data_IF_396009721012
#
_entry.id   IF_396009721012
#
_cell.length_a   1.000
_cell.length_b   1.000
_cell.length_c   1.000
_cell.angle_alpha   90.00
_cell.angle_beta   90.00
_cell.angle_gamma   90.00
#
_symmetry.space_group_name_H-M   'P 1'
#
loop_
_entity.id
_entity.type
_entity.pdbx_description
1 polymer ?
#
# COMPACT_ATOMS: atom_id res chain seq x y z
N UNK A 1 7.66 46.31 53.93
CA UNK A 1 6.85 44.77 54.75
C UNK A 1 5.66 44.67 53.77
N UNK A 2 6.15 43.54 53.29
CA UNK A 2 5.00 42.48 51.91
C UNK A 2 4.34 41.31 52.66
N UNK A 3 3.07 41.24 52.82
CA UNK A 3 2.09 40.32 53.26
C UNK A 3 1.92 39.27 51.78
N UNK A 4 2.09 38.24 52.23
CA UNK A 4 1.53 37.22 51.19
C UNK A 4 0.20 36.61 51.04
N UNK A 5 -0.22 37.18 49.77
CA UNK A 5 -1.63 36.01 49.71
C UNK A 5 -1.16 35.21 48.58
N UNK A 6 -1.98 34.03 49.28
CA UNK A 6 -1.69 32.47 48.63
C UNK A 6 -2.49 32.42 47.59
N UNK A 7 -2.31 32.21 46.19
CA UNK A 7 -3.49 31.58 45.30
C UNK A 7 -3.77 30.05 45.22
N UNK A 8 -5.04 29.68 45.78
CA UNK A 8 -5.71 28.22 45.87
C UNK A 8 -5.84 27.83 44.39
N UNK A 9 -5.25 26.22 44.83
CA UNK A 9 -5.64 25.31 43.59
C UNK A 9 -6.88 25.44 43.86
N UNK A 10 -7.53 25.77 42.28
CA UNK A 10 -8.91 24.40 42.11
C UNK A 10 -8.48 23.15 41.98
N UNK A 11 -9.22 21.98 42.40
CA UNK A 11 -8.83 21.13 42.51
C UNK A 11 -9.84 20.85 41.76
N UNK A 12 -9.73 20.10 40.73
CA UNK A 12 -10.76 19.98 39.31
C UNK A 12 -10.75 18.49 39.58
N UNK A 13 -12.02 18.33 40.26
CA UNK A 13 -12.28 16.28 40.66
C UNK A 13 -12.30 16.37 39.29
N UNK A 14 -11.83 15.14 38.37
CA UNK A 14 -12.06 14.34 36.90
C UNK A 14 -13.11 13.31 37.55
N UNK A 15 -14.47 13.09 37.42
CA UNK A 15 -15.43 12.23 37.26
C UNK A 15 -15.16 10.89 36.47
N UNK A 16 -14.35 9.65 37.06
CA UNK A 16 -14.47 8.68 36.05
C UNK A 16 -15.58 8.19 36.46
N UNK A 17 -16.02 7.86 35.07
CA UNK A 17 -16.56 7.49 34.73
C UNK A 17 -16.31 5.45 34.21
N UNK A 18 -16.79 4.88 35.67
CA UNK A 18 -16.67 3.53 34.93
C UNK A 18 -17.32 2.84 33.95
N UNK A 19 -16.91 3.06 32.83
CA UNK A 19 -17.39 2.12 31.44
C UNK A 19 -16.66 0.24 31.78
N UNK A 20 -17.68 -0.48 31.96
CA UNK A 20 -17.15 -1.73 32.07
C UNK A 20 -16.88 -2.61 31.30
N UNK A 21 -15.68 -3.97 31.52
CA UNK A 21 -15.17 -4.59 30.78
C UNK A 21 -16.84 -5.30 29.41
N UNK A 22 -16.03 -5.18 27.85
CA UNK A 22 -16.84 -6.08 26.95
C UNK A 22 -15.22 -6.26 26.21
N UNK A 23 -14.38 -7.28 26.33
CA UNK A 23 -13.20 -7.91 25.98
C UNK A 23 -13.25 -7.85 24.13
N UNK A 24 -13.77 -6.62 23.65
CA UNK A 24 -13.48 -5.99 22.13
C UNK A 24 -12.15 -5.73 22.02
N UNK A 25 -10.95 -6.10 21.94
CA UNK A 25 -9.70 -5.57 21.40
C UNK A 25 -10.46 -5.48 19.61
N UNK A 26 -10.76 -4.20 19.62
CA UNK A 26 -10.70 -3.70 18.21
C UNK A 26 -9.48 -3.81 17.71
N UNK A 27 -9.16 -4.05 16.34
CA UNK A 27 -8.18 -4.28 15.69
C UNK A 27 -7.73 -2.70 16.06
N UNK A 28 -6.04 -3.02 16.03
CA UNK A 28 -5.30 -1.57 16.33
C UNK A 28 -5.83 -0.49 15.54
N UNK A 29 -6.27 0.70 15.75
CA UNK A 29 -6.66 1.76 15.55
C UNK A 29 -5.16 2.53 14.31
N UNK A 30 -5.02 1.77 13.01
CA UNK A 30 -4.38 2.48 12.29
C UNK A 30 -4.97 2.75 11.23
N UNK A 31 -6.58 2.89 11.06
CA UNK A 31 -7.33 3.02 9.89
C UNK A 31 -7.67 4.58 10.49
N UNK A 32 -7.11 5.38 10.86
CA UNK A 32 -7.17 6.56 10.82
C UNK A 32 -6.04 7.80 10.78
N UNK A 33 -5.07 7.26 10.15
CA UNK A 33 -3.44 7.90 9.81
C UNK A 33 -2.92 7.74 8.20
N UNK A 34 -3.20 6.49 8.00
CA UNK A 34 -2.70 5.59 7.09
C UNK A 34 -3.28 5.63 5.61
N UNK A 35 -3.01 6.47 4.56
CA UNK A 35 -3.95 6.01 3.42
C UNK A 35 -4.59 4.95 2.95
N UNK A 36 -6.03 4.99 2.75
CA UNK A 36 -6.31 3.95 2.45
C UNK A 36 -7.65 3.74 2.43
N UNK A 37 -8.14 2.57 1.54
CA UNK A 37 -9.79 2.53 1.50
C UNK A 37 -9.92 0.87 2.05
N UNK A 38 -11.47 0.87 2.14
CA UNK A 38 -12.04 -0.75 3.23
C UNK A 38 -13.23 -0.75 2.52
N UNK A 39 -13.57 -1.95 2.50
CA UNK A 39 -14.81 -2.74 2.08
C UNK A 39 -15.06 -3.77 3.61
N UNK A 40 -16.47 -3.31 4.14
CA UNK A 40 -16.77 -4.43 5.13
C UNK A 40 -17.69 -5.40 4.22
N UNK A 41 -17.68 -6.62 5.01
CA UNK A 41 -18.54 -7.32 4.14
C UNK A 41 -19.99 -8.25 6.05
N UNK A 42 -21.08 -8.55 5.32
CA UNK A 42 -21.67 -9.04 6.06
C UNK A 42 -22.42 -10.50 4.90
N UNK A 43 -22.51 -11.31 5.88
CA UNK A 43 -23.14 -12.70 5.60
C UNK A 43 -24.43 -12.88 5.75
N UNK A 44 -25.19 -13.74 4.99
CA UNK A 44 -27.31 -14.10 4.99
C UNK A 44 -27.13 -14.32 6.44
N UNK A 45 -28.13 -13.92 7.34
CA UNK A 45 -29.28 -14.31 8.46
C UNK A 45 -28.47 -15.43 9.15
N UNK A 46 -28.20 -15.57 10.01
CA UNK A 46 -28.04 -16.63 10.63
C UNK A 46 -26.47 -17.39 10.39
N UNK A 47 -25.89 -16.94 9.40
CA UNK A 47 -24.48 -17.19 9.37
C UNK A 47 -23.72 -16.73 10.54
N UNK A 48 -23.11 -17.35 11.52
CA UNK A 48 -22.31 -16.77 12.31
C UNK A 48 -21.02 -17.34 12.24
N UNK A 49 -20.53 -18.58 11.34
CA UNK A 49 -19.38 -18.89 11.66
C UNK A 49 -19.30 -20.03 10.15
N UNK A 50 -18.13 -20.15 9.64
CA UNK A 50 -17.59 -20.32 8.39
C UNK A 50 -16.18 -21.57 9.00
N UNK A 51 -16.61 -22.75 7.83
CA UNK A 51 -15.70 -24.12 8.27
C UNK A 51 -14.25 -23.48 7.11
N UNK A 52 -14.54 -22.78 6.29
CA UNK A 52 -13.52 -22.29 5.25
C UNK A 52 -14.15 -20.36 4.74
N UNK A 53 -12.93 -19.87 3.77
CA UNK A 53 -13.64 -19.05 3.41
C UNK A 53 -12.43 -18.31 2.35
N UNK A 54 -13.04 -18.19 1.22
CA UNK A 54 -12.31 -17.65 -0.05
C UNK A 54 -12.63 -16.16 -0.42
N UNK A 55 -11.41 -15.44 -0.82
CA UNK A 55 -11.62 -14.09 -1.12
C UNK A 55 -10.58 -14.00 -2.41
N UNK A 56 -11.09 -12.85 -3.22
CA UNK A 56 -10.54 -12.80 -4.70
C UNK A 56 -9.95 -11.30 -4.68
N UNK A 57 -8.81 -11.05 -5.43
CA UNK A 57 -8.25 -9.68 -5.75
C UNK A 57 -7.63 -9.88 -7.36
N UNK A 58 -7.73 -8.50 -7.74
CA UNK A 58 -7.51 -8.63 -8.82
C UNK A 58 -6.57 -7.06 -9.20
N UNK A 59 -5.32 -6.81 -9.35
CA UNK A 59 -4.73 -5.47 -8.58
C UNK A 59 -4.98 -4.62 -10.59
N UNK A 60 -5.84 -4.12 -11.15
CA UNK A 60 -6.20 -3.88 -12.40
C UNK A 60 -5.45 -2.77 -12.53
N UNK A 61 -4.70 -1.92 -11.63
CA UNK A 61 -3.47 -0.84 -12.15
C UNK A 61 -2.40 -1.16 -11.01
N UNK A 62 -1.35 -1.34 -11.76
CA UNK A 62 -0.27 -1.82 -11.04
C UNK A 62 0.48 -0.22 -10.47
N UNK A 63 0.71 -0.25 -9.27
CA UNK A 63 1.57 0.61 -8.58
C UNK A 63 3.19 1.23 -9.16
N UNK A 64 3.19 -0.09 -9.58
CA UNK A 64 4.76 -0.09 -9.85
C UNK A 64 5.72 -0.19 -8.95
N UNK A 65 6.83 0.46 -9.14
CA UNK A 65 7.40 0.16 -7.63
C UNK A 65 7.36 0.77 -6.56
N UNK A 66 5.60 0.83 -5.63
CA UNK A 66 5.45 1.34 -4.88
C UNK A 66 5.08 0.40 -3.96
N UNK A 67 5.01 1.19 -2.61
CA UNK A 67 4.42 0.20 -1.13
C UNK A 67 3.18 0.37 -0.59
N UNK A 68 2.57 -0.49 -1.56
CA UNK A 68 1.29 -1.05 -1.45
C UNK A 68 0.49 -2.56 -0.82
N UNK A 69 0.12 -2.68 0.15
CA UNK A 69 -0.80 -3.60 0.48
C UNK A 69 -2.72 -3.61 0.23
N UNK A 70 -3.01 -5.39 -0.40
CA UNK A 70 -4.23 -5.42 -0.95
C UNK A 70 -4.25 -6.31 0.10
N UNK A 71 -5.39 -6.21 1.41
CA UNK A 71 -5.51 -7.46 2.35
C UNK A 71 -7.03 -7.66 2.54
N UNK A 72 -6.87 -8.91 2.67
CA UNK A 72 -8.22 -9.59 3.50
C UNK A 72 -8.27 -9.90 4.93
N UNK A 73 -8.59 -8.72 5.50
CA UNK A 73 -8.82 -9.30 7.22
C UNK A 73 -10.41 -10.25 7.56
N UNK A 74 -10.04 -10.83 8.61
CA UNK A 74 -11.19 -11.54 9.26
C UNK A 74 -10.85 -12.20 10.53
N UNK A 75 -11.56 -12.21 11.20
CA UNK A 75 -11.59 -13.02 12.70
C UNK A 75 -11.65 -14.93 12.30
N UNK A 76 -11.11 -15.22 13.29
CA UNK A 76 -12.08 -16.51 14.13
C UNK A 76 -12.75 -16.62 15.12
N UNK A 77 -13.68 -17.46 15.66
CA UNK A 77 -14.67 -17.20 17.18
C UNK A 77 -14.11 -17.35 17.95
N UNK A 78 -13.08 -17.00 17.90
CA UNK A 78 -12.11 -17.23 19.72
C UNK A 78 -11.13 -16.08 20.01
N UNK A 79 -11.48 -14.93 18.72
CA UNK A 79 -11.22 -13.63 18.91
C UNK A 79 -9.69 -13.46 18.25
N UNK A 80 -9.27 -14.98 17.65
CA UNK A 80 -7.71 -14.93 17.08
C UNK A 80 -7.71 -14.20 15.89
N UNK A 81 -6.98 -12.67 15.59
CA UNK A 81 -7.40 -12.18 14.46
C UNK A 81 -6.61 -12.25 13.39
N UNK A 82 -6.86 -11.53 11.97
CA UNK A 82 -5.35 -11.28 10.94
C UNK A 82 -6.10 -11.47 9.88
N UNK A 83 -5.10 -11.57 8.93
CA UNK A 83 -5.29 -11.22 7.44
C UNK A 83 -4.50 -12.08 6.43
N UNK A 84 -5.03 -12.16 5.24
CA UNK A 84 -4.01 -12.77 3.95
C UNK A 84 -4.35 -11.77 3.13
N UNK A 85 -3.28 -11.80 1.87
CA UNK A 85 -3.18 -10.90 1.38
C UNK A 85 -2.15 -10.64 0.42
N UNK A 86 -1.94 -9.68 -0.15
CA UNK A 86 -0.51 -9.43 -1.31
C UNK A 86 0.12 -7.39 -1.43
N UNK A 87 1.66 -8.23 -1.32
CA UNK A 87 2.07 -6.28 -1.38
C UNK A 87 2.87 -6.34 -2.53
N UNK A 88 3.26 -5.09 -2.70
CA UNK A 88 3.95 -4.47 -3.93
C UNK A 88 5.00 -4.03 -3.06
N UNK A 89 6.46 -3.50 -3.36
CA UNK A 89 7.41 -2.87 -2.74
C UNK A 89 8.36 -2.16 -3.43
N UNK A 90 9.19 -1.08 -2.89
CA UNK A 90 10.10 -0.16 -3.55
C UNK A 90 10.65 -0.77 -4.07
N UNK A 91 11.07 -1.83 -4.12
CA UNK A 91 12.34 -2.36 -5.04
C UNK A 91 11.75 -3.34 -6.56
N UNK A 92 10.51 -2.87 -6.28
CA UNK A 92 9.43 -4.04 -8.04
C UNK A 92 9.23 -5.36 -7.12
N UNK A 93 9.77 -5.44 -6.26
CA UNK A 93 9.52 -6.81 -6.00
C UNK A 93 8.22 -7.21 -4.84
N UNK A 94 7.48 -7.90 -4.88
CA UNK A 94 6.08 -8.38 -3.86
C UNK A 94 6.24 -9.26 -2.86
N UNK A 95 5.69 -9.51 -2.14
CA UNK A 95 5.26 -10.78 -1.74
C UNK A 95 3.39 -11.33 -1.25
N UNK A 96 3.41 -12.87 -1.25
CA UNK A 96 2.07 -13.31 -0.62
C UNK A 96 2.14 -13.32 1.45
N UNK A 97 1.41 -12.71 1.85
CA UNK A 97 1.31 -12.90 3.08
C UNK A 97 0.03 -13.78 3.90
N UNK A 98 0.23 -14.26 4.93
CA UNK A 98 -1.31 -15.10 5.26
C UNK A 98 -0.29 -14.99 7.20
N UNK A 99 -1.12 -14.05 8.02
CA UNK A 99 -0.41 -13.46 9.42
C UNK A 99 -2.12 -13.51 10.48
N UNK A 100 -1.90 -14.18 11.68
CA UNK A 100 -2.92 -14.23 12.81
C UNK A 100 -1.91 -13.42 13.70
N UNK A 101 -2.64 -12.89 14.45
CA UNK A 101 -2.22 -12.28 15.87
C UNK A 101 -2.79 -13.60 17.24
N UNK A 102 -1.99 -13.89 18.01
CA UNK A 102 -2.50 -14.73 18.81
C UNK A 102 -1.84 -16.23 18.39
N UNK A 103 -1.54 -16.49 17.44
CA UNK A 103 -0.89 -18.01 16.48
C UNK A 103 0.06 -18.28 17.18
N UNK A 104 0.04 -19.11 17.64
CA UNK A 104 1.09 -20.08 18.64
C UNK A 104 2.30 -20.93 18.03
N UNK A 105 1.79 -21.18 16.90
CA UNK A 105 3.04 -22.44 15.78
C UNK A 105 2.71 -21.76 14.33
N UNK A 106 3.69 -22.01 13.88
CA UNK A 106 3.13 -22.09 12.16
C UNK A 106 4.33 -23.17 11.51
N UNK A 107 3.55 -23.51 9.81
CA UNK A 107 4.23 -24.37 9.53
C UNK A 107 4.17 -23.41 7.72
N UNK A 108 5.51 -23.76 7.45
CA UNK A 108 5.47 -23.24 6.07
C UNK A 108 4.95 -24.48 4.96
N UNK A 109 4.00 -23.93 3.84
CA UNK A 109 3.71 -24.66 2.91
C UNK A 109 4.39 -25.14 2.00
N UNK A 110 4.22 -24.87 0.88
CA UNK A 110 4.96 -25.15 -0.62
C UNK A 110 6.46 -24.64 -0.39
N UNK A 111 7.57 -25.10 -1.38
CA UNK A 111 8.36 -24.81 -1.89
C UNK A 111 8.58 -23.09 -1.64
N UNK A 112 9.96 -22.53 -0.77
CA UNK A 112 9.90 -21.45 -1.03
C UNK A 112 9.39 -20.43 -0.19
N UNK A 113 8.16 -21.15 0.20
CA UNK A 113 7.48 -20.27 1.71
C UNK A 113 7.91 -20.38 2.85
N UNK A 114 7.56 -19.69 3.86
CA UNK A 114 8.58 -19.62 5.34
C UNK A 114 7.41 -18.75 5.93
N UNK A 115 7.80 -19.55 7.89
CA UNK A 115 6.88 -18.69 8.95
C UNK A 115 7.78 -18.00 9.59
N UNK A 116 7.25 -16.91 10.18
CA UNK A 116 7.97 -16.82 11.13
C UNK A 116 7.20 -15.85 12.10
N UNK A 117 7.65 -14.64 13.40
CA UNK A 117 6.90 -14.24 14.25
C UNK A 117 6.85 -12.81 14.05
N UNK A 118 6.01 -12.14 14.47
CA UNK A 118 5.44 -10.38 13.92
C UNK A 118 5.24 -10.09 15.53
N UNK A 119 5.45 -8.43 15.76
CA UNK A 119 5.01 -8.28 17.17
C UNK A 119 4.60 -6.83 17.33
N UNK A 120 4.20 -6.39 15.49
CA UNK A 120 3.32 -5.03 15.93
C UNK A 120 2.23 -4.49 16.20
N UNK A 121 2.08 -4.60 17.11
CA UNK A 121 0.86 -4.63 18.00
C UNK A 121 0.09 -5.66 18.76
N UNK A 122 1.05 -6.80 19.10
CA UNK A 122 0.52 -8.13 19.72
C UNK A 122 1.34 -9.42 19.02
N UNK A 123 1.87 -10.50 19.67
CA UNK A 123 2.33 -11.51 19.30
C UNK A 123 1.90 -12.24 18.05
N UNK A 124 2.34 -12.37 17.31
CA UNK A 124 1.48 -13.73 15.81
C UNK A 124 2.43 -14.24 15.39
N UNK A 125 2.17 -15.03 14.33
CA UNK A 125 2.70 -15.87 13.76
C UNK A 125 2.70 -15.32 11.41
N UNK A 126 3.08 -15.13 10.90
CA UNK A 126 3.12 -14.84 9.39
C UNK A 126 3.59 -15.76 8.34
N UNK A 127 3.17 -16.29 7.42
CA UNK A 127 3.48 -17.03 6.51
C UNK A 127 3.78 -16.50 5.60
N UNK A 128 4.80 -16.36 4.47
CA UNK A 128 5.42 -15.40 3.49
C UNK A 128 5.81 -16.15 2.62
N UNK A 129 5.34 -15.89 1.30
CA UNK A 129 6.34 -15.93 0.03
C UNK A 129 6.61 -14.72 -0.74
N UNK A 130 7.98 -14.53 -0.67
CA UNK A 130 8.56 -13.28 -1.40
C UNK A 130 8.55 -13.98 -2.86
N UNK A 131 7.36 -13.79 -3.35
CA UNK A 131 6.84 -13.66 -5.21
C UNK A 131 6.06 -12.34 -5.54
N UNK A 132 6.49 -11.98 -6.22
CA UNK A 132 5.39 -10.66 -7.18
C UNK A 132 4.57 -11.34 -7.68
N UNK A 133 3.05 -10.68 -7.40
CA UNK A 133 2.15 -11.10 -8.14
C UNK A 133 2.27 -10.31 -9.31
N UNK A 134 1.41 -10.78 -10.56
CA UNK A 134 1.35 -10.42 -11.85
C UNK A 134 0.15 -9.28 -11.89
N UNK A 135 0.37 -8.15 -12.49
CA UNK A 135 -0.70 -7.48 -12.35
C UNK A 135 -1.67 -7.72 -13.40
N UNK A 136 -2.87 -7.59 -13.40
CA UNK A 136 -4.16 -8.24 -13.99
C UNK A 136 -4.63 -9.39 -13.64
N UNK A 137 -3.50 -10.26 -13.46
CA UNK A 137 -4.14 -11.50 -13.13
C UNK A 137 -5.03 -11.63 -11.89
N UNK A 138 -6.08 -12.64 -11.74
CA UNK A 138 -6.85 -12.60 -10.90
C UNK A 138 -6.41 -13.75 -9.61
N UNK A 139 -6.19 -13.70 -8.40
CA UNK A 139 -5.96 -14.00 -7.31
C UNK A 139 -7.06 -14.62 -6.38
N UNK A 140 -7.34 -15.92 -5.96
CA UNK A 140 -7.78 -16.53 -4.91
C UNK A 140 -6.99 -16.77 -3.55
N UNK A 141 -7.58 -16.44 -2.03
CA UNK A 141 -7.09 -16.25 -1.01
C UNK A 141 -7.53 -17.15 -0.25
N UNK A 142 -7.93 -19.18 -0.22
CA UNK A 142 -8.68 -19.67 0.39
C UNK A 142 -8.04 -20.26 1.64
N UNK A 143 -8.47 -19.59 2.96
CA UNK A 143 -8.25 -19.97 3.97
C UNK A 143 -9.48 -21.10 4.63
N UNK A 144 -8.50 -22.31 5.00
CA UNK A 144 -9.38 -23.30 5.14
C UNK A 144 -8.78 -24.44 6.50
N UNK A 145 -9.39 -25.54 7.09
CA UNK A 145 -8.55 -26.29 8.35
C UNK A 145 -7.82 -27.15 7.25
N UNK A 146 -6.34 -27.08 8.20
CA UNK A 146 -5.58 -28.17 7.90
C UNK A 146 -5.87 -29.67 8.77
N UNK A 147 -5.31 -30.29 8.03
CA UNK A 147 -5.16 -31.54 8.48
C UNK A 147 -5.40 -31.99 9.92
N UNK A 148 -4.59 -31.03 11.00
CA UNK A 148 -4.75 -31.11 12.32
C UNK A 148 -5.94 -30.25 13.26
N UNK A 149 -6.63 -30.19 13.71
CA UNK A 149 -7.56 -29.48 14.53
C UNK A 149 -7.12 -28.30 14.85
N UNK A 150 -7.77 -27.04 14.92
CA UNK A 150 -6.99 -25.92 15.35
C UNK A 150 -6.31 -25.79 14.67
N UNK A 151 -5.63 -25.98 13.15
CA UNK A 151 -4.58 -25.56 12.50
C UNK A 151 -5.11 -24.83 11.29
N UNK A 152 -4.86 -23.80 10.47
CA UNK A 152 -5.66 -23.18 9.65
C UNK A 152 -4.58 -23.05 8.28
N UNK A 153 -4.61 -23.46 7.17
CA UNK A 153 -3.81 -22.92 6.06
C UNK A 153 -4.62 -21.93 4.66
N UNK A 154 -3.50 -21.22 4.62
CA UNK A 154 -3.70 -20.56 3.46
C UNK A 154 -3.56 -21.13 1.85
N UNK A 155 -4.01 -20.92 0.95
CA UNK A 155 -4.23 -21.75 -0.18
C UNK A 155 -4.27 -20.42 -1.09
N UNK A 156 -3.05 -19.76 -1.69
CA UNK A 156 -3.22 -19.30 -2.81
C UNK A 156 -3.41 -19.30 -4.30
N UNK A 157 -3.93 -19.15 -5.03
CA UNK A 157 -4.06 -19.52 -6.68
C UNK A 157 -4.09 -18.02 -7.58
N UNK A 158 -3.21 -18.42 -8.42
CA UNK A 158 -3.30 -17.74 -9.82
C UNK A 158 -4.56 -17.77 -10.59
N UNK A 159 -5.45 -17.79 -10.44
CA UNK A 159 -6.61 -18.29 -11.35
C UNK A 159 -6.35 -18.30 -12.37
N UNK A 160 -5.81 -16.68 -13.10
CA UNK A 160 -5.61 -16.11 -14.61
C UNK A 160 -4.61 -17.68 -15.24
N UNK A 161 -3.53 -18.09 -14.54
CA UNK A 161 -1.89 -18.64 -14.96
C UNK A 161 -2.24 -20.20 -14.52
N UNK A 162 -3.66 -20.32 -14.02
CA UNK A 162 -4.04 -21.94 -13.54
C UNK A 162 -2.82 -22.48 -12.77
N UNK A 163 -2.07 -21.83 -11.43
CA UNK A 163 -1.14 -22.28 -10.89
C UNK A 163 -1.93 -21.60 -9.36
N UNK A 164 -0.99 -22.85 -8.15
CA UNK A 164 -1.20 -22.28 -6.88
C UNK A 164 -0.22 -22.87 -5.79
N UNK A 165 -0.15 -22.31 -5.02
CA UNK A 165 0.77 -22.99 -3.76
C UNK A 165 -0.05 -22.72 -2.09
N UNK A 166 0.36 -23.78 -1.10
CA UNK A 166 -0.04 -23.59 0.27
C UNK A 166 1.01 -22.35 0.61
N UNK A 167 0.57 -21.26 1.22
CA UNK A 167 1.64 -20.51 1.77
C UNK A 167 2.15 -20.89 2.95
N UNK A 168 1.27 -21.35 4.19
CA UNK A 168 1.07 -21.75 4.90
C UNK A 168 0.33 -21.90 6.07
N UNK A 169 0.49 -22.69 6.99
CA UNK A 169 -0.50 -23.06 7.80
C UNK A 169 -0.21 -22.69 9.60
N UNK A 170 -0.93 -21.92 9.91
CA UNK A 170 -1.10 -21.23 11.63
C UNK A 170 -2.02 -21.48 12.23
N UNK A 171 -1.45 -21.87 13.84
CA UNK A 171 -2.47 -22.29 14.93
C UNK A 171 -3.24 -21.49 15.34
N UNK A 172 -4.95 -21.91 15.73
CA UNK A 172 -5.31 -20.52 15.99
C UNK A 172 -6.11 -21.09 17.19
N UNK A 173 -6.09 -22.68 17.47
CA UNK A 173 -7.04 -23.46 18.48
C UNK A 173 -7.65 -24.14 18.48
N UNK A 174 -7.88 -25.26 18.77
CA UNK A 174 -9.19 -26.22 18.68
C UNK A 174 -10.84 -25.94 19.02
N UNK A 175 -11.52 -26.43 17.47
CA UNK A 175 -13.07 -25.86 17.86
C UNK A 175 -13.01 -24.68 16.84
N UNK A 176 -12.14 -23.56 16.86
CA UNK A 176 -12.03 -22.53 16.26
C UNK A 176 -12.71 -22.83 14.80
N UNK A 177 -13.17 -21.57 14.11
CA UNK A 177 -13.97 -21.43 13.16
C UNK A 177 -14.54 -19.95 12.29
N UNK A 178 -13.90 -19.93 11.50
CA UNK A 178 -13.91 -18.51 10.47
C UNK A 178 -14.82 -17.07 10.98
N UNK A 179 -15.17 -16.45 11.62
CA UNK A 179 -16.21 -15.75 11.92
C UNK A 179 -16.89 -14.85 10.84
N UNK A 180 -18.11 -14.84 11.05
CA UNK A 180 -18.81 -14.21 9.46
C UNK A 180 -19.08 -13.22 9.95
N UNK A 181 -18.66 -12.27 11.19
CA UNK A 181 -18.70 -10.97 11.27
C UNK A 181 -16.91 -10.84 10.99
N UNK A 182 -16.94 -9.24 11.12
CA UNK A 182 -15.61 -8.08 10.90
C UNK A 182 -15.04 -8.67 9.55
N UNK A 183 -15.94 -9.48 8.85
CA UNK A 183 -14.69 -9.24 7.58
C UNK A 183 -14.40 -8.25 6.58
N UNK A 184 -12.98 -7.82 6.18
CA UNK A 184 -12.81 -5.99 6.00
C UNK A 184 -11.93 -6.83 4.62
N UNK A 185 -12.03 -5.94 3.30
CA UNK A 185 -11.09 -5.70 2.54
C UNK A 185 -10.36 -4.27 2.20
N UNK A 186 -9.26 -4.36 2.51
CA UNK A 186 -8.39 -2.68 2.49
C UNK A 186 -7.37 -3.07 1.53
N UNK A 187 -6.90 -1.86 1.35
CA UNK A 187 -6.00 -1.10 0.22
C UNK A 187 -5.05 -0.26 1.11
N UNK A 188 -3.53 -0.38 1.72
CA UNK A 188 -2.88 0.54 2.81
C UNK A 188 -1.43 0.70 1.82
N UNK A 189 -1.63 2.21 1.61
CA UNK A 189 -0.06 2.60 1.52
C UNK A 189 1.12 2.48 2.76
N UNK A 190 2.33 1.75 2.70
CA UNK A 190 2.79 1.85 3.97
C UNK A 190 4.07 2.79 3.69
N UNK A 191 4.57 3.47 2.66
CA UNK A 191 5.42 4.49 2.56
C UNK A 191 4.90 5.91 4.08
N UNK A 192 3.59 5.41 4.72
CA UNK A 192 3.60 6.36 5.33
C UNK A 192 3.90 5.94 7.01
N UNK A 193 4.92 4.86 6.65
CA UNK A 193 6.15 4.19 8.42
C UNK A 193 6.91 5.72 7.97
N UNK A 194 7.21 6.42 6.78
CA UNK A 194 8.22 7.68 6.97
C UNK A 194 6.84 9.19 7.14
N UNK A 195 7.61 9.79 8.20
CA UNK A 195 7.55 10.97 8.41
C UNK A 195 7.16 12.08 7.54
N UNK A 196 8.05 11.83 6.36
CA UNK A 196 7.95 12.49 5.17
C UNK A 196 7.01 12.26 4.23
N UNK A 197 6.23 11.18 4.06
CA UNK A 197 5.50 10.87 3.03
C UNK A 197 4.01 11.75 3.24
N UNK A 198 3.28 12.31 1.83
CA UNK A 198 2.26 12.60 1.66
C UNK A 198 1.30 11.86 0.51
N UNK A 199 0.55 12.32 -0.03
CA UNK A 199 -0.66 11.78 -0.40
C UNK A 199 0.12 11.91 -2.09
N UNK A 200 0.77 12.80 -2.10
CA UNK A 200 1.34 13.06 -3.83
C UNK A 200 2.30 12.15 -3.96
N UNK A 201 3.18 11.33 -2.84
CA UNK A 201 4.11 10.36 -2.71
C UNK A 201 3.74 9.31 -3.25
N UNK A 202 2.31 8.79 -2.99
CA UNK A 202 1.40 7.69 -3.03
C UNK A 202 1.34 7.25 -4.63
N UNK A 203 1.93 6.07 -5.44
CA UNK A 203 2.09 5.96 -6.62
C UNK A 203 -0.05 5.54 -6.83
N UNK A 204 -0.98 5.59 -7.94
CA UNK A 204 -1.84 5.14 -8.11
C UNK A 204 -1.75 4.15 -8.24
N UNK A 205 -3.04 3.08 -7.56
CA UNK A 205 -3.20 1.49 -7.97
C UNK A 205 -4.76 1.30 -7.74
N UNK A 206 -5.24 0.57 -8.33
CA UNK A 206 -6.58 -0.01 -8.73
C UNK A 206 -6.60 -1.68 -8.91
N UNK A 207 -7.27 -1.73 -7.34
CA UNK A 207 -7.65 -2.57 -7.29
C UNK A 207 -9.12 -3.74 -7.24
N UNK A 208 -9.70 -4.57 -7.73
CA UNK A 208 -10.68 -5.12 -7.59
C UNK A 208 -10.85 -6.28 -6.49
N UNK A 209 -11.89 -6.48 -5.58
CA UNK A 209 -11.88 -7.61 -4.94
C UNK A 209 -13.25 -7.96 -4.67
N UNK A 210 -13.22 -9.58 -5.25
CA UNK A 210 -14.68 -10.16 -5.38
C UNK A 210 -14.88 -10.56 -4.12
N UNK A 211 -16.48 -10.41 -3.62
CA UNK A 211 -17.35 -10.81 -2.02
C UNK A 211 -16.50 -12.12 -1.16
N UNK A 212 -16.33 -12.39 -0.49
CA UNK A 212 -16.21 -13.41 0.77
C UNK A 212 -16.61 -14.42 0.28
N UNK A 213 -16.68 -15.35 -0.04
CA UNK A 213 -17.47 -17.07 -0.40
C UNK A 213 -16.45 -17.88 0.71
N UNK A 214 -17.74 -18.51 1.10
CA UNK A 214 -17.41 -19.76 2.26
C UNK A 214 -18.45 -20.83 2.54
N UNK A 215 -17.84 -22.13 2.82
CA UNK A 215 -18.95 -23.14 3.67
C UNK A 215 -19.19 -22.50 4.92
N UNK A 216 -20.66 -22.09 5.64
CA UNK A 216 -20.94 -22.17 6.71
C UNK A 216 -20.94 -23.56 7.82
N UNK A 217 -20.84 -23.53 8.77
CA UNK A 217 -21.00 -25.07 9.77
C UNK A 217 -21.88 -25.45 9.40
N UNK A 218 -22.92 -25.44 9.12
CA UNK A 218 -24.00 -26.16 8.77
C UNK A 218 -23.64 -26.92 7.34
N UNK A 219 -22.89 -26.67 6.50
CA UNK A 219 -22.87 -26.98 5.77
C UNK A 219 -22.88 -26.20 3.85
N UNK A 220 -23.83 -25.26 4.51
CA UNK A 220 -24.23 -24.69 3.16
C UNK A 220 -22.83 -23.96 2.43
N UNK A 221 -23.31 -23.34 1.43
CA UNK A 221 -22.05 -22.61 0.66
C UNK A 221 -23.10 -21.12 1.04
N UNK A 222 -22.23 -20.38 1.04
CA UNK A 222 -22.65 -18.95 1.53
C UNK A 222 -22.04 -17.89 0.73
N UNK A 223 -22.26 -16.73 0.15
CA UNK A 223 -21.48 -15.77 -0.25
C UNK A 223 -21.81 -14.43 0.58
N UNK A 224 -20.97 -13.37 0.76
CA UNK A 224 -21.11 -12.13 1.50
C UNK A 224 -21.42 -11.35 0.64
N UNK A 225 -22.23 -9.92 1.27
CA UNK A 225 -22.64 -8.76 0.49
C UNK A 225 -22.15 -8.00 1.07
N UNK A 226 -21.41 -6.78 0.16
CA UNK A 226 -21.07 -6.14 0.76
C UNK A 226 -21.50 -4.66 2.17
N UNK A 227 -21.38 -4.60 3.23
CA UNK A 227 -22.52 -4.05 4.18
C UNK A 227 -21.99 -2.20 4.23
N UNK A 228 -20.68 -2.01 3.71
CA UNK A 228 -20.20 -0.66 3.97
C UNK A 228 -19.21 -0.35 3.38
N UNK A 229 -18.83 1.04 2.83
CA UNK A 229 -17.46 1.38 2.45
C UNK A 229 -16.91 2.06 3.04
N UNK A 230 -15.35 2.38 3.05
CA UNK A 230 -15.33 3.78 3.48
C UNK A 230 -13.43 3.76 3.18
N UNK A 231 -12.94 5.22 3.03
CA UNK A 231 -11.67 5.58 3.10
C UNK A 231 -11.42 6.11 4.47
N UNK A 232 -9.88 6.17 4.25
CA UNK A 232 -8.79 6.53 5.42
C UNK A 232 -9.41 8.36 5.65
N UNK A 233 -9.45 8.90 6.52
CA UNK A 233 -9.53 10.49 6.79
C UNK A 233 -8.11 10.94 6.16
N UNK A 234 -7.31 10.56 5.94
CA UNK A 234 -6.23 11.12 5.28
C UNK A 234 -6.38 11.02 3.60
N UNK A 235 -5.70 11.37 2.58
CA UNK A 235 -6.01 11.22 1.55
C UNK A 235 -7.27 10.95 0.88
N UNK A 236 -8.14 11.15 1.63
CA UNK A 236 -9.52 11.26 0.99
C UNK A 236 -10.02 11.52 -0.30
N UNK A 237 -9.39 13.01 -0.99
CA UNK A 237 -9.84 12.99 -1.85
C UNK A 237 -9.16 12.48 -3.01
N UNK A 238 -8.41 11.76 -3.03
CA UNK A 238 -8.12 10.68 -3.60
C UNK A 238 -7.90 9.39 -3.84
N UNK A 239 -8.42 8.78 -2.89
CA UNK A 239 -9.23 7.98 -2.46
C UNK A 239 -10.96 7.15 -2.82
N UNK A 240 -11.22 6.12 -3.59
CA UNK A 240 -12.50 5.85 -3.61
C UNK A 240 -12.58 4.02 -3.59
N UNK A 241 -13.57 4.01 -3.36
CA UNK A 241 -14.05 2.83 -3.10
C UNK A 241 -15.73 2.20 -3.79
N UNK A 242 -16.14 1.93 -5.52
CA UNK A 242 -16.97 2.07 -5.79
C UNK A 242 -17.54 0.34 -5.86
N UNK A 243 -18.82 0.09 -5.13
CA UNK A 243 -19.42 -1.27 -4.98
C UNK A 243 -19.71 -1.75 -6.36
N UNK A 244 -19.51 -3.01 -6.64
CA UNK A 244 -19.40 -3.42 -8.23
C UNK A 244 -20.27 -4.74 -8.14
N UNK A 245 -21.01 -5.39 -9.26
CA UNK A 245 -21.46 -6.79 -9.04
C UNK A 245 -20.52 -7.42 -8.64
N UNK A 246 -20.49 -8.68 -7.19
CA UNK A 246 -19.47 -9.73 -7.22
C UNK A 246 -18.63 -9.16 -6.08
N UNK A 247 -18.09 -7.83 -5.93
CA UNK A 247 -17.66 -7.14 -4.69
C UNK A 247 -17.30 -5.72 -4.90
N UNK A 248 -15.94 -5.02 -4.40
CA UNK A 248 -15.63 -3.39 -5.10
C UNK A 248 -14.43 -3.30 -5.70
N UNK A 249 -14.37 -2.05 -5.62
CA UNK A 249 -13.07 -1.56 -6.35
C UNK A 249 -12.55 -0.51 -5.99
N UNK A 250 -11.43 -0.71 -5.38
CA UNK A 250 -10.86 0.09 -4.46
C UNK A 250 -10.07 1.11 -5.55
N UNK A 251 -10.10 2.42 -5.69
CA UNK A 251 -9.38 3.45 -6.30
C UNK A 251 -8.55 4.24 -5.56
N UNK A 252 -7.32 4.39 -5.23
CA UNK A 252 -6.25 4.39 -4.37
C UNK A 252 -5.37 5.54 -4.99
N UNK A 253 -4.72 7.13 -4.67
CA UNK A 253 -3.73 7.98 -4.79
C UNK A 253 -4.03 8.41 -6.45
N UNK A 254 -5.77 8.61 -6.92
CA UNK A 254 -6.11 9.03 -7.98
C UNK A 254 -5.44 10.64 -8.65
N UNK A 255 -5.39 10.39 -9.73
CA UNK A 255 -4.30 11.25 -10.05
C UNK A 255 -2.85 11.38 -9.96
N UNK A 256 -2.44 10.95 -9.07
CA UNK A 256 -0.81 10.40 -9.31
C UNK A 256 -0.60 9.31 -10.52
N UNK A 257 0.50 9.22 -10.91
CA UNK A 257 1.01 7.92 -11.71
C UNK A 257 1.13 7.06 -11.16
N UNK A 258 1.47 5.67 -11.66
CA UNK A 258 2.47 4.71 -11.71
C UNK A 258 3.57 5.02 -10.55
N UNK A 259 4.11 4.62 -9.70
CA UNK A 259 5.31 4.64 -9.41
C UNK A 259 6.84 3.88 -10.39
N UNK A 260 8.12 4.72 -10.82
CA UNK A 260 9.01 3.80 -11.60
C UNK A 260 10.22 4.77 -12.14
N UNK A 261 10.47 4.62 -12.67
CA UNK A 261 11.97 5.28 -13.94
C UNK A 261 11.52 6.49 -14.96
N UNK A 262 11.43 7.21 -14.96
CA UNK A 262 11.37 8.17 -16.32
C UNK A 262 12.98 8.27 -16.68
N UNK A 263 12.73 7.44 -18.15
CA UNK A 263 13.56 7.28 -19.11
C UNK A 263 13.54 7.92 -20.05
N UNK A 264 14.68 8.23 -20.61
CA UNK A 264 14.99 9.41 -22.17
C UNK A 264 16.19 9.26 -22.59
N UNK A 265 16.96 9.71 -22.88
CA UNK A 265 18.36 10.00 -23.84
C UNK A 265 18.79 8.61 -23.77
N UNK A 266 19.28 7.82 -24.58
CA UNK A 266 19.54 6.74 -24.33
C UNK A 266 19.90 5.71 -23.91
N UNK A 267 18.26 5.72 -23.64
CA UNK A 267 17.57 4.31 -22.52
C UNK A 267 18.02 4.79 -21.18
N UNK A 268 18.55 5.83 -20.31
CA UNK A 268 18.85 6.45 -19.34
C UNK A 268 17.98 7.04 -18.48
N UNK A 269 17.77 6.72 -17.08
CA UNK A 269 16.90 7.12 -16.30
C UNK A 269 17.49 8.55 -15.39
N UNK A 270 16.22 9.23 -15.03
CA UNK A 270 16.27 10.31 -14.41
C UNK A 270 16.73 9.94 -12.96
N UNK A 271 17.91 10.33 -12.55
CA UNK A 271 18.65 9.74 -11.77
C UNK A 271 18.84 11.25 -10.26
N UNK A 272 18.44 11.40 -9.03
CA UNK A 272 19.01 11.90 -7.83
C UNK A 272 20.71 11.60 -7.71
N UNK A 273 21.48 12.39 -8.23
CA UNK A 273 23.22 12.03 -8.14
C UNK A 273 23.38 11.13 -6.95
N UNK A 274 23.88 10.05 -6.98
CA UNK A 274 24.12 9.36 -5.53
C UNK A 274 23.41 9.01 -4.98
N UNK A 275 21.95 8.80 -5.10
CA UNK A 275 20.61 8.42 -3.64
C UNK A 275 20.81 9.61 -3.19
N UNK A 276 21.81 10.89 -3.33
CA UNK A 276 21.69 12.07 -2.56
C UNK A 276 20.07 12.65 -2.20
N UNK A 277 19.79 12.91 -0.49
CA UNK A 277 18.08 13.17 0.21
C UNK A 277 18.47 14.89 -0.04
N UNK A 278 19.37 14.90 0.32
CA UNK A 278 19.94 16.95 0.96
C UNK A 278 19.21 17.42 -0.06
N UNK A 279 18.60 18.88 -0.08
CA UNK A 279 18.08 20.15 -1.21
C UNK A 279 19.78 20.27 -1.80
N UNK A 280 19.13 20.30 -2.61
CA UNK A 280 20.27 20.83 -4.25
C UNK A 280 20.72 19.65 -4.63
N UNK A 281 20.39 18.49 -4.04
CA UNK A 281 21.25 17.38 -4.68
C UNK A 281 20.82 17.35 -6.47
N UNK A 282 21.94 17.52 -7.30
CA UNK A 282 21.41 17.47 -8.98
C UNK A 282 20.44 16.33 -9.41
N UNK A 283 20.17 16.66 -10.10
CA UNK A 283 19.14 15.57 -11.18
C UNK A 283 20.79 15.15 -12.36
N UNK A 284 20.87 13.63 -12.99
CA UNK A 284 21.10 13.49 -13.63
C UNK A 284 20.93 12.41 -14.24
N UNK A 285 21.51 12.08 -15.69
CA UNK A 285 21.41 10.93 -16.43
C UNK A 285 22.11 9.87 -15.58
N UNK A 286 21.37 8.15 -15.01
CA UNK A 286 22.32 7.23 -15.14
C UNK A 286 21.73 5.86 -15.23
N UNK A 287 22.44 5.03 -15.52
CA UNK A 287 22.08 3.90 -15.90
C UNK A 287 20.98 3.33 -15.36
N UNK A 288 19.63 2.40 -15.83
CA UNK A 288 18.86 2.72 -14.58
C UNK A 288 18.75 1.41 -14.15
N UNK A 289 18.86 1.30 -12.79
CA UNK A 289 19.02 0.22 -11.83
C UNK A 289 18.05 0.06 -10.77
N UNK A 290 16.53 0.75 -11.08
CA UNK A 290 15.60 0.07 -9.89
C UNK A 290 15.62 1.19 -9.11
N UNK A 291 16.51 1.56 -8.01
CA UNK A 291 16.80 2.38 -7.08
C UNK A 291 15.59 3.59 -6.77
N UNK A 292 15.49 3.82 -5.61
CA UNK A 292 14.52 4.96 -5.24
C UNK A 292 15.16 5.83 -5.25
N UNK A 293 16.26 5.94 -5.64
CA UNK A 293 16.80 7.76 -6.20
C UNK A 293 16.37 7.68 -8.03
N UNK A 294 15.81 6.58 -8.34
CA UNK A 294 14.82 6.38 -9.86
C UNK A 294 13.80 6.46 -9.92
N UNK A 295 13.28 6.40 -8.68
CA UNK A 295 11.81 6.02 -9.03
C UNK A 295 10.76 6.94 -8.37
N UNK A 296 10.09 7.78 -9.63
CA UNK A 296 10.10 9.01 -9.81
C UNK A 296 8.06 8.71 -9.75
N UNK A 297 7.36 9.21 -9.16
CA UNK A 297 5.81 9.30 -8.90
C UNK A 297 5.82 11.07 -9.52
N UNK A 298 4.77 11.15 -11.22
CA UNK A 298 3.88 12.41 -11.23
C UNK A 298 2.72 12.74 -10.84
N UNK A 299 2.48 13.73 -9.60
CA UNK A 299 1.67 13.86 -8.77
C UNK A 299 0.58 14.77 -9.20
N UNK A 300 -0.59 14.57 -8.87
CA UNK A 300 -1.40 15.43 -8.92
C UNK A 300 -1.42 16.61 -8.71
N UNK A 301 -0.61 17.23 -7.99
CA UNK A 301 -0.51 18.82 -7.62
C UNK A 301 0.74 19.15 -8.68
N UNK A 302 1.15 18.56 -10.13
CA UNK A 302 1.66 19.06 -10.71
C UNK A 302 2.98 18.71 -10.65
N UNK A 303 3.74 18.20 -9.20
CA UNK A 303 5.00 17.93 -8.73
C UNK A 303 5.37 16.54 -9.70
N UNK A 304 6.95 16.22 -9.22
CA UNK A 304 7.71 15.26 -9.55
C UNK A 304 8.33 14.98 -8.70
N UNK A 305 7.94 13.43 -8.15
CA UNK A 305 8.93 12.98 -6.76
C UNK A 305 9.02 11.86 -6.92
N UNK A 306 10.34 12.35 -6.07
CA UNK A 306 11.05 10.75 -5.41
C UNK A 306 11.86 11.17 -4.42
N UNK A 307 11.92 10.02 -3.42
CA UNK A 307 13.02 10.12 -1.95
C UNK A 307 11.71 11.32 -1.00
N UNK A 308 10.54 11.38 -1.48
CA UNK A 308 9.68 12.08 -0.38
C UNK A 308 9.89 13.72 -0.64
N UNK A 309 10.31 13.69 -2.25
CA UNK A 309 11.21 15.40 -2.44
C UNK A 309 10.51 15.58 -3.94
N UNK A 310 10.84 17.14 -4.31
CA UNK A 310 10.79 17.47 -5.43
C UNK A 310 11.51 17.58 -6.90
N UNK A 311 11.62 16.96 -7.74
CA UNK A 311 12.24 17.74 -8.78
C UNK A 311 12.05 19.41 -8.93
N UNK A 312 12.96 19.79 -8.74
CA UNK A 312 12.79 21.32 -8.69
C UNK A 312 13.99 22.21 -9.95
N UNK A 313 13.55 22.96 -10.21
CA UNK A 313 14.50 23.76 -10.97
C UNK A 313 15.01 25.01 -10.56
N UNK A 314 15.99 25.43 -10.37
CA UNK A 314 17.08 26.07 -9.85
C UNK A 314 18.02 26.58 -10.50
N UNK A 315 18.10 28.01 -10.93
CA UNK A 315 18.36 28.73 -11.94
C UNK A 315 18.36 27.95 -13.42
N UNK A 316 19.71 27.30 -13.42
CA UNK A 316 19.46 26.41 -15.11
C UNK A 316 19.37 24.74 -14.32
N UNK A 317 19.59 24.74 -13.43
CA UNK A 317 19.95 22.96 -12.83
C UNK A 317 18.63 22.77 -12.59
N UNK A 318 18.63 21.36 -12.83
CA UNK A 318 17.11 20.50 -12.09
C UNK A 318 17.57 19.75 -10.94
N UNK A 319 17.51 19.78 -9.52
CA UNK A 319 17.36 19.55 -8.65
C UNK A 319 16.66 18.57 -7.81
N UNK A 320 16.62 17.42 -6.97
CA UNK A 320 15.99 17.54 -5.91
C UNK A 320 15.84 18.79 -4.48
N UNK A 321 14.64 18.63 -4.35
CA UNK A 321 14.60 19.83 -2.78
C UNK A 321 13.38 19.19 -2.34
N UNK A 322 13.16 20.09 -0.54
CA UNK A 322 11.93 20.25 -0.43
C UNK A 322 11.21 20.43 -1.20
N UNK A 323 9.36 19.54 -1.18
CA UNK A 323 8.41 20.41 -1.39
C UNK A 323 8.01 21.75 -0.81
N UNK A 324 7.45 22.54 -1.79
CA UNK A 324 7.00 23.58 -1.21
C UNK A 324 6.02 24.80 -2.04
N UNK A 325 5.41 23.54 -3.14
CA UNK A 325 4.57 24.38 -4.36
C UNK A 325 4.62 25.44 -4.83
N UNK A 326 6.45 25.99 -4.90
CA UNK A 326 6.67 26.81 -5.64
C UNK A 326 6.68 26.41 -7.02
N UNK A 327 6.25 27.17 -8.31
CA UNK A 327 6.58 27.29 -9.63
C UNK A 327 7.61 26.46 -10.23
N UNK A 328 8.41 26.60 -9.59
CA UNK A 328 10.26 26.04 -9.84
C UNK A 328 9.65 24.42 -9.73
N UNK A 329 8.84 23.96 -8.90
CA UNK A 329 8.29 22.68 -8.91
C UNK A 329 7.14 22.01 -9.54
N UNK A 330 6.51 22.66 -10.09
CA UNK A 330 5.34 22.39 -10.79
C UNK A 330 5.73 21.95 -12.57
N UNK A 331 5.76 20.86 -12.61
CA UNK A 331 5.74 20.60 -14.03
C UNK A 331 4.27 19.47 -14.95
N UNK A 332 4.51 20.25 -16.11
CA UNK A 332 3.50 19.62 -16.77
C UNK A 332 4.08 18.78 -18.07
N UNK A 333 3.44 17.86 -18.32
CA UNK A 333 3.30 16.59 -19.45
C UNK A 333 2.92 17.79 -20.21
N UNK A 334 3.73 17.49 -21.63
CA UNK A 334 3.35 17.74 -23.05
C UNK A 334 3.57 16.64 -23.97
N UNK A 335 2.90 15.87 -24.60
CA UNK A 335 3.58 14.87 -24.99
C UNK A 335 4.51 13.70 -23.99
N UNK A 336 5.79 13.40 -24.72
CA UNK A 336 6.80 13.08 -24.31
C UNK A 336 8.07 14.16 -23.63
N UNK A 337 7.52 15.35 -23.25
CA UNK A 337 8.26 16.45 -22.95
C UNK A 337 7.95 16.69 -21.36
N UNK A 338 8.58 16.79 -20.64
CA UNK A 338 8.03 17.87 -18.89
C UNK A 338 8.75 19.37 -19.22
N UNK A 339 7.63 20.05 -18.62
CA UNK A 339 7.68 21.58 -19.15
C UNK A 339 7.34 22.28 -17.45
N UNK A 340 8.78 22.81 -17.29
CA UNK A 340 8.62 23.68 -16.29
C UNK A 340 8.87 25.06 -16.59
N UNK A 341 7.97 26.59 -16.61
CA UNK A 341 7.42 27.38 -16.84
C UNK A 341 8.08 27.76 -17.77
N UNK A 342 7.50 27.37 -18.85
CA UNK A 342 7.80 27.54 -20.41
C UNK A 342 8.78 26.48 -21.40
N UNK A 343 9.95 26.04 -20.13
CA UNK A 343 10.87 25.52 -20.20
C UNK A 343 11.08 24.18 -20.00
N UNK A 344 12.40 23.07 -20.59
CA UNK A 344 12.03 21.85 -20.53
C UNK A 344 12.82 20.92 -19.91
N UNK A 345 12.69 20.06 -19.33
CA UNK A 345 13.94 19.33 -18.77
C UNK A 345 14.52 18.47 -19.53
N UNK A 346 16.02 18.68 -19.78
CA UNK A 346 16.98 18.45 -20.88
C UNK A 346 18.39 18.19 -20.06
N UNK A 347 18.61 16.65 -20.61
CA UNK A 347 19.89 16.56 -20.81
C UNK A 347 21.14 16.96 -21.22
N UNK A 348 21.52 17.69 -20.35
CA UNK A 348 22.57 19.07 -20.52
C UNK A 348 23.60 18.60 -21.97
N UNK A 349 23.71 19.52 -22.96
CA UNK A 349 24.64 18.89 -24.14
C UNK A 349 23.93 18.22 -24.81
N UNK A 350 22.75 17.34 -24.71
CA UNK A 350 22.36 16.49 -25.64
C UNK A 350 23.32 15.43 -25.57
N UNK A 351 24.00 15.31 -24.20
CA UNK A 351 24.67 13.77 -23.68
C UNK A 351 23.82 12.52 -23.74
N UNK A 352 24.16 11.36 -23.55
CA UNK A 352 23.69 10.38 -23.42
C UNK A 352 24.26 9.06 -22.13
N UNK A 353 25.05 10.22 -21.74
CA UNK A 353 26.30 8.95 -20.80
C UNK A 353 25.84 9.00 -19.23
N UNK A 354 26.07 8.26 -18.41
CA UNK A 354 26.11 8.57 -17.00
C UNK A 354 26.51 9.46 -16.12
N UNK A 355 26.22 10.19 -15.74
CA UNK A 355 26.63 11.51 -14.96
C UNK A 355 26.40 13.25 -15.80
N UNK A 356 25.31 12.75 -17.02
CA UNK A 356 25.01 13.84 -17.59
C UNK A 356 24.03 14.71 -16.73
N UNK A 357 24.26 15.83 -16.74
CA UNK A 357 23.42 16.86 -15.83
C UNK A 357 22.06 17.01 -15.80
N UNK A 358 20.54 17.22 -15.51
CA UNK A 358 19.08 17.13 -15.96
C UNK A 358 19.29 19.33 -15.45
N UNK A 359 19.22 19.70 -16.78
CA UNK A 359 18.85 20.94 -16.65
C UNK A 359 17.73 21.58 -17.44
N UNK A 360 17.06 23.20 -16.97
CA UNK A 360 15.84 23.37 -17.50
C UNK A 360 16.28 23.85 -18.35
N UNK A 361 15.72 23.79 -19.83
CA UNK A 361 16.26 24.25 -21.54
C UNK A 361 15.20 25.02 -22.08
N UNK A 362 15.56 25.66 -23.27
CA UNK A 362 14.41 25.99 -24.09
C UNK A 362 14.00 24.83 -24.64
N UNK A 363 13.19 24.89 -24.86
CA UNK A 363 12.10 23.99 -25.36
C UNK A 363 12.73 23.56 -27.05
N UNK A 364 13.48 22.66 -27.38
CA UNK A 364 13.74 22.66 -29.19
C UNK A 364 13.21 21.58 -29.83
N UNK A 365 12.29 20.15 -29.23
CA UNK A 365 12.07 19.15 -29.37
C UNK A 365 13.03 18.05 -29.41
N UNK A 366 14.27 18.26 -28.96
CA UNK A 366 15.34 17.37 -29.29
C UNK A 366 15.48 16.35 -28.51
N UNK A 367 15.89 15.32 -29.03
CA UNK A 367 15.98 13.96 -28.13
C UNK A 367 16.17 13.92 -26.87
N UNK A 368 17.24 14.94 -26.54
CA UNK A 368 17.71 14.75 -25.11
C UNK A 368 16.48 15.52 -24.11
N UNK A 369 15.28 16.19 -24.46
CA UNK A 369 14.00 16.12 -23.88
C UNK A 369 13.06 15.36 -23.71
N UNK A 370 13.20 14.25 -24.26
CA UNK A 370 12.32 13.27 -24.17
C UNK A 370 12.09 12.29 -23.22
N UNK A 371 10.75 11.94 -22.44
CA UNK A 371 11.17 11.33 -21.58
C UNK A 371 9.65 10.21 -21.55
N UNK A 372 9.56 8.98 -21.09
CA UNK A 372 8.68 7.91 -21.01
C UNK A 372 8.64 8.46 -19.18
N UNK A 373 7.65 8.59 -19.10
CA UNK A 373 7.19 8.83 -17.59
C UNK A 373 6.64 7.33 -16.97
N UNK A 374 6.83 6.81 -16.07
CA UNK A 374 5.84 6.34 -15.35
C UNK A 374 3.97 6.50 -15.72
N UNK A 375 3.19 5.79 -15.81
CA UNK A 375 2.00 5.17 -15.99
C UNK A 375 1.06 4.87 -15.45
#
# INVERSE_FOLDING_TARGET
MRRFRSIGSVCVTAVVAVAATLGLSAPAQAAGQTPGTYTNYGFPSGTTALTESTWGTTVEADPGRGNVYWAHQFDFTNSVGGYVGQQRWRTGTGMFLFSLWGSTAAKAGSAGTYCQTFDESGTGYTCRYNEAFTAGHHYTYRVSPDTTDGWYKATISDVTAGTSFVLGSLQVGSGARISAGGMVDWVEYFDWNSNSATCEDEPYSRARFDLPEGTSTGGSAVTASVSSTSTSSTCTQYADVTQVSGGSVHDDATGNSASGDITGSSGKCVDVTGGGSADGTPLELWTCGGGNNQNWVLSHDGTVRALYKCMTVSGSSVQLSTCDGSAAQQWQRSGDTLVNQGKCLDAQGGAGTDGTKLISYTCSGGANQRWSTPS
#
